data_IF_606678005684
#
_entry.id   IF_606678005684
#
_cell.length_a   1.000
_cell.length_b   1.000
_cell.length_c   1.000
_cell.angle_alpha   90.00
_cell.angle_beta   90.00
_cell.angle_gamma   90.00
#
_symmetry.space_group_name_H-M   'P 1'
#
loop_
_entity.id
_entity.type
_entity.pdbx_description
1 polymer ?
#
# COMPACT_ATOMS: atom_id res chain seq x y z
N UNK A 1 -17.87 0.65 2.56
CA UNK A 1 -16.86 1.18 1.73
C UNK A 1 -17.28 0.62 0.16
N UNK A 2 -17.04 1.24 -1.24
CA UNK A 2 -17.76 0.56 -2.24
C UNK A 2 -16.37 0.53 -3.23
N UNK A 3 -16.17 -0.26 -4.00
CA UNK A 3 -14.41 -0.95 -4.80
C UNK A 3 -14.32 0.38 -5.43
N UNK A 4 -14.92 1.55 -6.02
CA UNK A 4 -14.71 2.81 -6.48
C UNK A 4 -13.87 4.09 -5.37
N UNK A 5 -15.09 3.79 -4.24
CA UNK A 5 -13.92 4.64 -3.30
C UNK A 5 -13.12 3.99 -2.52
N UNK A 6 -12.95 2.70 -2.69
CA UNK A 6 -11.20 2.16 -2.26
C UNK A 6 -10.14 2.58 -3.04
N UNK A 7 -10.41 2.24 -4.49
CA UNK A 7 -9.97 2.74 -5.58
C UNK A 7 -9.27 4.32 -5.92
N UNK A 8 -10.13 5.05 -5.71
CA UNK A 8 -10.22 6.43 -5.72
C UNK A 8 -9.20 7.26 -4.74
N UNK A 9 -9.03 6.43 -3.49
CA UNK A 9 -8.33 6.77 -2.22
C UNK A 9 -7.24 6.10 -1.87
N UNK A 10 -7.39 4.88 -2.40
CA UNK A 10 -5.59 4.03 -2.53
C UNK A 10 -4.82 4.24 -3.73
N UNK A 11 -5.52 5.05 -4.81
CA UNK A 11 -5.07 4.78 -6.26
C UNK A 11 -4.42 3.54 -6.62
N UNK A 12 -5.35 2.72 -6.09
CA UNK A 12 -5.53 1.10 -6.71
C UNK A 12 -6.63 1.02 -7.78
N UNK A 13 -6.48 0.87 -8.50
CA UNK A 13 -7.68 0.34 -10.17
C UNK A 13 -8.76 -0.43 -8.91
N UNK A 14 -9.40 -0.41 -9.62
CA UNK A 14 -11.03 -1.41 -9.85
C UNK A 14 -10.94 -2.29 -10.00
N UNK A 15 -10.29 -2.66 -10.83
CA UNK A 15 -10.33 -4.29 -11.16
C UNK A 15 -8.90 -4.80 -10.45
N UNK A 16 -8.09 -3.94 -10.21
CA UNK A 16 -6.69 -4.65 -9.68
C UNK A 16 -7.59 -4.83 -7.81
N UNK A 17 -8.49 -4.14 -7.50
CA UNK A 17 -8.80 -4.29 -5.87
C UNK A 17 -9.53 -5.17 -6.05
N UNK A 18 -10.61 -5.96 -7.54
CA UNK A 18 -11.47 -6.92 -7.49
C UNK A 18 -10.29 -8.30 -7.79
N UNK A 19 -9.80 -8.13 -8.61
CA UNK A 19 -8.95 -9.71 -9.13
C UNK A 19 -8.28 -9.67 -7.32
N UNK A 20 -7.76 -8.68 -6.70
CA UNK A 20 -6.93 -9.25 -4.98
C UNK A 20 -8.34 -9.67 -4.42
N UNK A 21 -9.93 -9.27 -4.35
CA UNK A 21 -10.64 -10.26 -4.08
C UNK A 21 -11.24 -11.77 -4.01
N UNK A 22 -11.14 -11.79 -5.47
CA UNK A 22 -11.35 -13.08 -6.22
C UNK A 22 -11.08 -14.10 -6.04
N UNK A 23 -9.07 -13.53 -6.54
CA UNK A 23 -8.18 -14.66 -6.78
C UNK A 23 -6.61 -14.41 -5.91
N UNK A 24 -7.01 -15.60 -5.04
CA UNK A 24 -5.76 -15.48 -3.78
C UNK A 24 -4.13 -15.45 -4.63
N UNK A 25 -4.13 -16.13 -5.98
CA UNK A 25 -2.53 -16.05 -6.66
C UNK A 25 -2.30 -14.91 -7.16
N UNK A 26 -3.43 -13.94 -7.22
CA UNK A 26 -3.04 -13.01 -8.15
C UNK A 26 -1.69 -11.78 -7.60
N UNK A 27 -0.73 -11.68 -8.61
CA UNK A 27 0.28 -11.03 -8.15
C UNK A 27 0.32 -9.90 -7.80
N UNK A 28 0.55 -9.49 -7.32
CA UNK A 28 0.59 -7.54 -6.31
C UNK A 28 1.63 -7.15 -5.80
N UNK A 29 1.99 -5.87 -5.18
CA UNK A 29 3.42 -5.52 -5.18
C UNK A 29 2.71 -4.87 -3.47
N UNK A 30 4.08 -4.33 -3.01
CA UNK A 30 4.18 -4.04 -1.85
C UNK A 30 3.62 -2.32 -1.61
N UNK A 31 3.74 -2.11 -2.90
CA UNK A 31 3.07 -0.52 -3.28
C UNK A 31 1.65 -0.63 -3.00
N UNK A 32 0.83 -1.88 -3.67
CA UNK A 32 -0.38 -1.85 -3.55
C UNK A 32 -0.61 -2.21 -2.20
N UNK A 33 0.00 -3.03 -1.52
CA UNK A 33 -0.74 -3.78 -0.35
C UNK A 33 -0.65 -2.54 0.99
N UNK A 34 0.44 -1.68 0.79
CA UNK A 34 0.73 -0.93 1.62
C UNK A 34 0.23 0.45 1.02
N UNK A 35 -0.61 0.84 0.05
CA UNK A 35 -1.99 1.78 -0.30
C UNK A 35 -3.43 1.36 -0.01
N UNK A 36 -3.12 -0.15 0.04
CA UNK A 36 -4.48 -0.32 1.02
C UNK A 36 -4.69 -0.54 2.35
N UNK A 37 -3.76 -0.32 3.24
CA UNK A 37 -3.74 -0.14 4.52
C UNK A 37 -3.10 1.01 4.95
N UNK A 38 -2.92 1.98 4.06
CA UNK A 38 -3.31 3.34 4.04
C UNK A 38 -4.53 3.90 4.24
N UNK A 39 -5.37 3.25 3.48
CA UNK A 39 -6.72 3.57 2.54
C UNK A 39 -7.58 3.05 3.76
N UNK A 40 -7.31 2.20 4.31
CA UNK A 40 -8.18 1.55 5.31
C UNK A 40 -7.82 1.72 6.51
N UNK A 41 -7.03 3.20 6.61
CA UNK A 41 -6.63 3.28 7.81
C UNK A 41 -6.39 2.65 9.22
N UNK A 42 -5.94 1.22 8.82
CA UNK A 42 -5.31 0.65 9.65
C UNK A 42 -4.46 1.46 11.22
N UNK A 43 -4.98 0.66 11.65
CA UNK A 43 -3.55 0.74 13.20
C UNK A 43 -2.49 0.03 12.56
N UNK A 44 -1.39 0.49 13.23
CA UNK A 44 0.05 -0.23 12.49
C UNK A 44 0.37 -1.95 13.41
N UNK A 45 -0.21 -2.34 14.10
CA UNK A 45 -0.80 -3.46 14.46
C UNK A 45 -1.21 -3.96 13.10
N UNK A 46 -2.45 -3.61 12.59
CA UNK A 46 -3.39 -4.46 11.70
C UNK A 46 -2.47 -4.19 10.54
N UNK A 47 -1.60 -3.36 10.31
CA UNK A 47 -1.19 -2.71 8.89
C UNK A 47 -0.18 -3.89 8.80
N UNK A 48 0.89 -4.33 10.17
CA UNK A 48 1.74 -5.05 10.01
C UNK A 48 1.44 -6.91 9.88
N UNK A 49 0.27 -7.13 10.73
CA UNK A 49 -0.68 -8.12 10.21
C UNK A 49 -0.99 -8.69 9.01
N UNK A 50 -1.37 -7.55 8.21
CA UNK A 50 -1.59 -7.67 6.46
C UNK A 50 -0.90 -8.01 5.96
N UNK A 51 0.58 -7.01 6.34
CA UNK A 51 1.50 -7.07 5.34
C UNK A 51 2.43 -8.39 5.93
N UNK A 52 2.09 -8.93 7.15
CA UNK A 52 3.02 -10.18 6.82
C UNK A 52 2.27 -11.31 6.47
N UNK A 53 0.87 -11.22 6.10
CA UNK A 53 0.55 -11.97 5.51
C UNK A 53 0.59 -12.49 4.01
N UNK A 54 1.56 -11.32 3.15
CA UNK A 54 2.14 -11.25 2.26
C UNK A 54 3.63 -12.24 2.05
N UNK A 55 4.03 -12.65 0.79
CA UNK A 55 5.67 -13.01 0.58
C UNK A 55 6.34 -12.27 0.85
N UNK A 56 5.96 -10.91 1.20
CA UNK A 56 6.42 -9.62 0.50
C UNK A 56 7.85 -9.78 2.28
N UNK A 57 8.65 -9.23 1.92
CA UNK A 57 9.84 -9.27 3.23
C UNK A 57 10.61 -7.65 3.13
N UNK A 58 10.18 -6.83 4.34
CA UNK A 58 10.64 -5.55 3.89
C UNK A 58 12.41 -5.82 4.54
N UNK A 59 13.15 -5.73 4.08
CA UNK A 59 14.70 -5.34 4.50
C UNK A 59 15.14 -4.14 4.68
N UNK A 60 14.79 -3.56 6.09
CA UNK A 60 15.11 -2.55 6.65
C UNK A 60 16.76 -1.72 6.67
N UNK A 61 17.54 -2.70 6.10
CA UNK A 61 18.77 -2.04 6.02
C UNK A 61 18.96 -1.33 4.21
N UNK A 62 17.70 -1.61 3.25
CA UNK A 62 17.35 -0.76 2.45
C UNK A 62 16.40 0.21 2.82
N UNK A 63 17.29 1.41 2.47
CA UNK A 63 16.50 2.95 2.10
C UNK A 63 14.93 2.79 1.94
N UNK A 64 14.28 1.96 0.69
CA UNK A 64 13.50 1.83 0.35
C UNK A 64 12.20 1.13 1.33
N UNK A 65 12.95 -0.27 1.64
CA UNK A 65 12.06 -0.80 2.60
C UNK A 65 12.42 -0.15 4.09
N UNK A 66 13.01 0.37 4.60
CA UNK A 66 12.95 1.20 5.64
C UNK A 66 12.10 1.87 5.53
N UNK A 67 11.74 2.52 4.83
CA UNK A 67 10.51 3.88 4.59
C UNK A 67 9.36 3.23 4.78
N UNK A 68 9.25 2.16 3.66
CA UNK A 68 7.95 1.43 3.79
C UNK A 68 7.53 0.70 5.13
N UNK A 69 8.49 0.47 6.06
CA UNK A 69 8.43 0.20 7.42
C UNK A 69 7.61 1.17 8.37
N UNK A 70 8.21 2.65 8.16
CA UNK A 70 7.76 3.37 8.56
C UNK A 70 5.70 3.58 7.96
N UNK A 71 5.87 3.76 7.05
CA UNK A 71 4.59 4.14 6.35
C UNK A 71 3.65 2.86 7.16
N UNK A 72 3.66 2.03 7.55
CA UNK A 72 3.30 1.17 8.33
C UNK A 72 3.13 1.35 9.15
N UNK A 73 3.47 2.06 10.28
CA UNK A 73 3.48 2.50 11.48
C UNK A 73 2.57 3.97 11.00
N UNK A 74 2.45 4.58 9.73
CA UNK A 74 1.85 6.11 9.86
C UNK A 74 0.25 6.07 9.07
N UNK A 75 -0.20 4.74 8.52
CA UNK A 75 -1.19 4.54 7.63
C UNK A 75 -2.59 5.08 8.22
N UNK A 76 -2.85 4.79 9.41
CA UNK A 76 -4.05 5.58 10.21
C UNK A 76 -4.02 7.02 9.90
N UNK A 77 -2.93 7.73 9.82
CA UNK A 77 -2.66 9.33 10.18
C UNK A 77 -2.67 9.99 8.82
N UNK A 78 -2.33 9.39 7.73
CA UNK A 78 -2.03 10.32 6.76
C UNK A 78 -2.69 9.66 5.99
N UNK A 79 -3.15 10.55 4.41
CA UNK A 79 -3.63 10.15 3.44
C UNK A 79 -2.15 9.76 2.62
N UNK A 80 -2.97 8.93 1.35
CA UNK A 80 -1.80 8.31 0.12
C UNK A 80 -0.90 9.29 -0.80
N UNK A 81 -1.87 10.47 -0.74
CA UNK A 81 -1.39 11.41 -1.19
C UNK A 81 0.13 12.33 -0.15
N UNK A 82 0.09 12.65 0.87
CA UNK A 82 0.68 13.15 1.92
C UNK A 82 2.07 11.96 1.62
N UNK A 83 1.62 10.56 2.11
CA UNK A 83 2.90 9.54 1.64
C UNK A 83 3.44 9.93 0.51
N UNK A 84 3.01 9.46 -0.51
CA UNK A 84 3.40 9.60 -2.25
C UNK A 84 4.03 11.04 -2.10
N UNK A 85 4.04 12.30 -1.57
CA UNK A 85 4.70 13.15 -1.51
C UNK A 85 6.09 12.90 -1.23
N UNK A 86 6.03 12.44 0.32
CA UNK A 86 7.35 11.83 0.94
C UNK A 86 7.80 10.92 0.19
N UNK A 87 7.15 9.48 -0.41
CA UNK A 87 8.00 8.58 -0.98
C UNK A 87 8.97 9.93 -2.36
N UNK A 88 8.37 10.71 -2.95
CA UNK A 88 8.82 11.50 -4.02
C UNK A 88 9.96 11.91 -3.78
N UNK A 89 9.89 12.83 -2.40
CA UNK A 89 11.15 13.58 -2.21
C UNK A 89 12.35 12.38 -1.76
N UNK A 90 11.76 11.05 -1.37
CA UNK A 90 13.20 10.14 -1.24
C UNK A 90 13.16 9.27 -2.12
N UNK A 91 12.87 9.86 -3.17
CA UNK A 91 12.99 8.93 -4.76
C UNK A 91 12.98 7.56 -4.24
N UNK A 92 11.70 7.06 -3.84
CA UNK A 92 11.13 5.69 -3.29
C UNK A 92 10.24 5.72 -4.22
N UNK A 93 9.94 4.61 -4.88
CA UNK A 93 8.25 4.15 -5.76
C UNK A 93 7.30 3.79 -4.70
N UNK A 94 6.39 5.15 -5.52
CA UNK A 94 5.16 5.42 -4.70
C UNK A 94 4.14 4.72 -4.73
N UNK A 95 3.29 4.37 -3.87
CA UNK A 95 2.55 3.67 -3.64
C UNK A 95 1.08 3.60 -4.42
N UNK A 96 0.04 2.77 -4.55
CA UNK A 96 -0.74 2.67 -5.30
C UNK A 96 -0.90 1.45 -6.42
N UNK A 97 -1.54 1.26 -7.44
CA UNK A 97 -1.20 0.26 -8.67
C UNK A 97 -0.82 1.10 -9.87
N UNK A 98 -0.08 1.11 -10.79
CA UNK A 98 0.62 1.84 -11.87
C UNK A 98 -0.16 2.55 -12.54
N UNK A 99 -0.19 3.42 -13.33
CA UNK A 99 -1.33 3.78 -14.35
C UNK A 99 -1.48 3.24 -15.20
N UNK A 100 -0.59 1.82 -15.27
CA UNK A 100 -0.46 1.01 -16.57
C UNK A 100 -1.47 -0.54 -16.70
N UNK A 101 -2.41 -0.57 -16.27
CA UNK A 101 -3.52 -1.42 -16.49
C UNK A 101 -4.64 -1.44 -17.13
#
# INVERSE_FOLDING_TARGET
MTVEALSDKSLVGVKTIQRLRNDEEYPTSKQTVLALCVRLKLSPAEAEDLFDKTDFKLNTKKTEDYIYKCVLGACSNNSIYAINEMLKKHKVPLLGSSPEE
#
